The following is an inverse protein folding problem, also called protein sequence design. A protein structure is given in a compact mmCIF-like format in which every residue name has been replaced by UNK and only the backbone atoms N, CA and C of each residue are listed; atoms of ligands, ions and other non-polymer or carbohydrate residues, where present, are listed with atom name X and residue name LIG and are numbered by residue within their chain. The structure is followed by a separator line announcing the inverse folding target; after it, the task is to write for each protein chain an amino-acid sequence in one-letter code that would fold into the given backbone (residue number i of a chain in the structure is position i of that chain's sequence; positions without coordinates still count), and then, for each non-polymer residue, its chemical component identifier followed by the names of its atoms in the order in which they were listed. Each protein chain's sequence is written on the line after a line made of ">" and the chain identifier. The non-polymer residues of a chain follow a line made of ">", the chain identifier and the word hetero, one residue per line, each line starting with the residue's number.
data_IF_264632977826
#
_entry.id   IF_264632977826
#
_cell.length_a   1.000
_cell.length_b   1.000
_cell.length_c   1.000
_cell.angle_alpha   90.00
_cell.angle_beta   90.00
_cell.angle_gamma   90.00
#
_symmetry.space_group_name_H-M   'P 1'
#
loop_
_entity.id
_entity.type
_entity.pdbx_description
1 polymer ?
#
# COMPACT_ATOMS: atom_id res chain seq x y z
N UNK A 1 13.57 -6.67 17.64
CA UNK A 1 13.19 -5.28 17.10
C UNK A 1 12.41 -5.64 16.13
N UNK A 2 11.18 -4.65 15.98
CA UNK A 2 10.27 -5.05 14.87
C UNK A 2 10.62 -4.46 13.14
N UNK A 3 10.43 -5.54 12.47
CA UNK A 3 10.60 -5.20 11.09
C UNK A 3 9.73 -4.11 10.58
N UNK A 4 8.77 -4.18 11.14
CA UNK A 4 7.67 -2.99 10.50
C UNK A 4 8.17 -1.80 11.14
N UNK A 5 8.91 -1.82 11.96
CA UNK A 5 9.37 -0.10 12.55
C UNK A 5 10.82 -0.16 11.15
N UNK A 6 11.65 -1.43 11.39
CA UNK A 6 12.79 -1.04 10.71
C UNK A 6 12.76 -0.45 9.19
N UNK A 7 11.48 -0.86 8.28
CA UNK A 7 10.89 -0.16 7.20
C UNK A 7 10.37 0.89 7.51
N UNK A 8 9.65 1.73 8.27
CA UNK A 8 9.14 2.38 9.17
C UNK A 8 9.91 3.95 8.57
N UNK A 9 11.27 3.60 9.70
CA UNK A 9 12.45 4.21 9.56
C UNK A 9 13.13 4.60 8.13
N UNK A 10 12.71 4.00 7.19
CA UNK A 10 13.73 3.81 6.27
C UNK A 10 12.81 4.31 5.13
N UNK A 11 11.15 4.08 5.21
CA UNK A 11 10.36 4.99 4.59
C UNK A 11 10.04 6.62 4.87
N UNK A 12 10.18 6.87 6.40
CA UNK A 12 10.64 8.25 6.44
C UNK A 12 11.81 9.08 5.91
N UNK A 13 12.63 8.37 5.99
CA UNK A 13 13.80 8.63 5.43
C UNK A 13 13.59 9.21 3.71
N UNK A 14 13.27 8.34 3.67
CA UNK A 14 13.02 8.81 1.77
C UNK A 14 11.86 9.92 1.96
N UNK A 15 11.24 9.96 2.33
CA UNK A 15 10.16 11.28 2.06
C UNK A 15 10.43 12.71 2.92
N UNK A 16 11.54 12.15 4.04
CA UNK A 16 12.13 13.51 4.41
C UNK A 16 12.85 14.05 2.93
N UNK A 17 13.34 13.57 2.25
CA UNK A 17 13.97 14.16 1.03
C UNK A 17 12.70 15.22 0.25
N UNK A 18 11.53 15.11 0.11
CA UNK A 18 10.59 15.43 -0.37
C UNK A 18 10.40 16.79 0.29
N UNK A 19 10.74 18.11 -0.97
CA UNK A 19 10.91 19.22 -0.51
C UNK A 19 9.69 19.99 -0.52
N UNK A 20 8.67 19.62 -0.74
CA UNK A 20 6.79 19.91 -0.26
C UNK A 20 6.46 19.35 0.95
N UNK A 21 6.41 20.19 1.87
CA UNK A 21 5.74 19.85 3.26
C UNK A 21 4.38 19.17 3.51
N UNK A 22 3.46 19.89 2.15
CA UNK A 22 2.14 19.24 2.40
C UNK A 22 1.93 17.97 1.39
N UNK A 23 2.61 17.92 0.29
CA UNK A 23 2.80 16.93 -0.32
C UNK A 23 3.83 15.33 0.42
N UNK A 24 4.34 16.16 1.38
CA UNK A 24 5.04 14.75 2.57
C UNK A 24 4.35 14.58 3.49
N UNK A 25 3.36 15.18 4.10
CA UNK A 25 2.57 15.19 4.89
C UNK A 25 1.36 14.04 4.58
N UNK A 26 0.72 14.65 3.20
CA UNK A 26 -0.24 13.42 2.36
C UNK A 26 0.60 12.35 2.05
N UNK A 27 1.65 11.93 1.86
CA UNK A 27 2.49 11.01 1.74
C UNK A 27 2.44 9.72 2.53
N UNK A 28 3.12 10.74 4.00
CA UNK A 28 3.22 9.53 5.07
C UNK A 28 1.75 9.63 5.85
N UNK A 29 0.87 10.58 5.30
CA UNK A 29 -0.64 9.47 5.95
C UNK A 29 -1.46 8.65 4.80
N UNK A 30 -0.97 8.82 3.73
CA UNK A 30 -1.54 7.51 3.01
C UNK A 30 -1.19 6.42 2.78
N UNK A 31 0.46 6.44 2.74
CA UNK A 31 1.46 5.24 3.02
C UNK A 31 1.21 4.66 4.48
N UNK A 32 0.71 4.98 5.31
CA UNK A 32 0.17 4.68 6.92
C UNK A 32 -1.24 4.25 6.93
N UNK A 33 -1.98 5.06 6.32
CA UNK A 33 -3.42 4.63 6.00
C UNK A 33 -3.64 3.62 5.74
N UNK A 34 -2.89 2.83 4.04
CA UNK A 34 -2.98 2.07 3.27
C UNK A 34 -2.20 0.72 4.02
N UNK A 35 -1.24 1.01 4.61
CA UNK A 35 -0.57 -0.25 6.00
C UNK A 35 -1.35 -0.57 6.50
N UNK A 36 -1.87 0.36 7.03
CA UNK A 36 -3.44 0.03 8.56
C UNK A 36 -4.12 -0.72 7.53
N UNK A 37 -4.91 -0.44 6.90
CA UNK A 37 -6.29 -0.80 6.23
C UNK A 37 -5.92 -2.51 5.62
N UNK A 38 -4.40 -2.06 4.81
CA UNK A 38 -3.99 -3.94 4.43
C UNK A 38 -4.07 -5.21 5.91
N UNK A 39 -3.16 -4.24 6.89
CA UNK A 39 -3.20 -5.43 7.99
C UNK A 39 -4.56 -6.14 8.48
N UNK A 40 -5.43 -4.98 8.11
CA UNK A 40 -6.94 -5.12 9.07
C UNK A 40 -7.57 -6.22 7.78
N UNK A 41 -7.33 -6.25 6.77
CA UNK A 41 -7.85 -6.89 5.83
C UNK A 41 -7.38 -8.11 5.72
N UNK A 42 -5.51 -8.08 5.86
CA UNK A 42 -5.17 -9.68 5.93
C UNK A 42 -5.64 -10.31 7.03
N UNK A 43 -5.85 -9.32 8.32
CA UNK A 43 -6.71 -10.20 9.42
C UNK A 43 -8.11 -11.00 9.29
N UNK A 44 -8.58 -10.05 8.70
CA UNK A 44 -10.08 -10.21 8.38
C UNK A 44 -10.20 -11.61 7.26
N UNK A 45 -9.12 -11.68 6.36
CA UNK A 45 -9.29 -12.89 5.27
C UNK A 45 -8.12 -13.76 5.38
N UNK A 46 -7.37 -14.00 6.59
CA UNK A 46 -6.36 -15.30 7.24
C UNK A 46 -5.31 -15.15 6.75
N UNK A 47 -4.74 -13.34 6.16
CA UNK A 47 -3.70 -13.50 5.56
C UNK A 47 -2.66 -12.62 6.15
N UNK A 48 -1.55 -12.90 6.11
CA UNK A 48 0.05 -12.41 7.18
C UNK A 48 -0.49 -10.88 6.34
N UNK A 49 -0.94 -10.08 7.90
CA UNK A 49 -0.71 -8.83 8.66
C UNK A 49 0.51 -8.17 8.20
N UNK A 50 1.68 -8.88 8.69
CA UNK A 50 3.25 -8.20 8.57
C UNK A 50 3.41 -7.85 7.16
N UNK A 51 3.67 -8.72 6.42
CA UNK A 51 3.76 -8.76 5.12
C UNK A 51 2.65 -7.93 4.52
N UNK A 52 0.99 -7.73 4.44
CA UNK A 52 0.25 -6.68 3.96
C UNK A 52 0.76 -5.53 4.31
N UNK A 53 1.15 -5.07 5.78
CA UNK A 53 1.42 -3.80 6.08
C UNK A 53 2.79 -3.66 5.35
N UNK A 54 3.76 -4.29 4.99
CA UNK A 54 5.26 -4.13 4.21
C UNK A 54 4.46 -3.74 3.20
N UNK A 55 3.91 -4.50 2.63
CA UNK A 55 3.32 -4.04 1.27
C UNK A 55 2.56 -2.68 1.16
N UNK A 56 1.73 -2.06 1.96
CA UNK A 56 1.21 -0.94 1.99
C UNK A 56 2.10 0.63 2.09
N UNK A 57 3.06 0.10 3.01
CA UNK A 57 3.87 0.83 3.21
C UNK A 57 5.16 1.29 2.17
N UNK A 58 5.06 0.10 1.53
CA UNK A 58 6.16 0.75 -0.35
C UNK A 58 4.95 1.03 -1.48
N UNK A 59 3.75 0.51 -1.16
CA UNK A 59 3.35 0.98 -2.71
C UNK A 59 3.15 1.70 -3.86
N UNK A 60 3.38 3.05 -3.11
CA UNK A 60 3.95 4.35 -3.74
C UNK A 60 4.90 5.04 -3.39
N UNK A 61 6.19 4.32 -2.45
CA UNK A 61 6.78 4.91 -2.03
C UNK A 61 8.10 5.54 -3.48
N UNK A 62 8.35 4.56 -4.26
CA UNK A 62 9.07 5.13 -5.46
C UNK A 62 8.62 6.46 -6.13
N UNK A 63 7.14 6.61 -6.67
CA UNK A 63 6.06 7.87 -6.97
C UNK A 63 6.50 8.90 -6.19
N UNK A 64 6.60 8.98 -4.59
CA UNK A 64 7.07 10.00 -4.19
C UNK A 64 8.38 10.01 -4.05
N UNK A 65 9.59 9.34 -4.11
CA UNK A 65 10.60 9.80 -4.46
C UNK A 65 11.12 10.37 -5.62
N UNK A 66 10.75 9.50 -6.80
CA UNK A 66 10.71 9.83 -7.96
C UNK A 66 9.68 11.30 -8.55
N UNK A 67 8.99 11.75 -8.20
CA UNK A 67 8.18 12.35 -7.99
C UNK A 67 7.22 12.14 -9.19
N UNK A 68 6.56 11.34 -9.92
CA UNK A 68 6.53 11.07 -10.91
C UNK A 68 5.61 9.25 -10.33
N UNK A 69 4.24 9.72 -11.19
CA UNK A 69 3.36 8.62 -10.97
C UNK A 69 3.31 7.90 -12.31
N UNK A 70 3.98 7.78 -13.32
CA UNK A 70 3.96 7.24 -14.41
C UNK A 70 5.38 5.69 -14.51
N UNK A 71 4.30 4.44 -14.63
CA UNK A 71 4.59 3.56 -14.29
C UNK A 71 4.89 3.10 -12.94
N UNK A 72 4.15 3.56 -12.10
CA UNK A 72 4.95 3.88 -10.71
C UNK A 72 4.67 2.63 -10.15
N UNK A 73 4.04 1.66 -10.27
CA UNK A 73 3.21 0.23 -9.81
C UNK A 73 4.53 -0.59 -10.03
N UNK A 74 5.28 -0.64 -11.30
CA UNK A 74 6.11 -1.85 -11.86
C UNK A 74 7.34 -0.97 -11.20
N UNK A 75 7.46 -0.08 -11.51
CA UNK A 75 9.00 0.68 -10.96
C UNK A 75 9.22 0.47 -9.30
N UNK A 76 8.01 0.85 -9.04
CA UNK A 76 7.80 0.50 -7.71
C UNK A 76 7.88 -0.93 -7.13
N UNK A 77 7.79 -1.91 -7.25
CA UNK A 77 7.73 -3.12 -7.02
C UNK A 77 9.21 -3.24 -7.41
N UNK A 78 10.35 -2.33 -8.15
CA UNK A 78 11.57 -3.13 -8.67
C UNK A 78 12.23 -2.46 -7.71
N UNK A 79 11.61 -1.32 -6.61
CA UNK A 79 12.03 -0.08 -6.01
C UNK A 79 12.34 -0.79 -4.77
N UNK A 80 11.24 -1.19 -4.62
CA UNK A 80 10.70 -2.26 -2.89
C UNK A 80 11.56 -3.35 -2.86
N UNK A 81 12.06 -4.46 -3.73
CA UNK A 81 12.39 -5.09 -3.96
C UNK A 81 14.11 -4.71 -3.31
N UNK A 82 14.61 -3.86 -4.13
CA UNK A 82 16.01 -3.53 -3.79
C UNK A 82 16.17 -2.71 -2.07
N UNK A 83 15.12 -2.36 -1.70
CA UNK A 83 15.23 -1.69 -0.01
C UNK A 83 14.79 -3.14 0.56
N UNK A 84 14.37 -4.27 0.28
CA UNK A 84 13.86 -5.44 1.19
C UNK A 84 15.12 -6.16 1.08
N UNK A 85 15.86 -6.38 0.15
CA UNK A 85 16.98 -7.26 -0.15
C UNK A 85 18.19 -6.14 0.82
N UNK A 86 18.44 -5.02 0.82
CA UNK A 86 19.35 -4.18 1.30
C UNK A 86 19.06 -4.17 2.53
N UNK A 87 17.86 -4.08 3.28
CA UNK A 87 17.29 -4.06 4.70
C UNK A 87 17.69 -5.86 5.09
N UNK A 88 17.36 -6.72 4.46
CA UNK A 88 17.70 -8.02 4.79
C UNK A 88 16.62 -8.42 6.24
N UNK A 89 15.63 -7.73 5.85
CA UNK A 89 14.14 -8.25 7.05
C UNK A 89 13.47 -9.12 6.66
N UNK A 90 12.91 -9.53 5.14
CA UNK A 90 12.55 -10.53 4.64
C UNK A 90 13.14 -11.75 4.00
N UNK A 91 12.46 -12.68 3.86
CA UNK A 91 12.80 -13.83 3.26
C UNK A 91 12.26 -13.81 1.52
N UNK A 92 13.65 -14.12 0.94
CA UNK A 92 13.36 -14.16 -0.92
C UNK A 92 11.95 -14.41 -1.16
N UNK A 93 10.90 -15.46 -0.40
CA UNK A 93 9.70 -15.68 -0.61
C UNK A 93 8.80 -14.39 -0.49
N UNK A 94 8.99 -14.03 0.65
CA UNK A 94 7.90 -12.88 1.49
C UNK A 94 8.73 -11.49 0.34
N UNK A 95 9.69 -11.09 0.35
CA UNK A 95 10.17 -10.43 -0.84
C UNK A 95 8.91 -10.06 -2.68
N UNK A 96 9.11 -11.80 -2.66
CA UNK A 96 7.86 -11.98 -4.07
C UNK A 96 6.74 -11.61 -3.69
N UNK A 97 6.11 -11.97 -2.53
CA UNK A 97 4.53 -11.69 -2.28
C UNK A 97 4.54 -10.47 -2.26
N UNK A 98 5.27 -9.34 -1.26
CA UNK A 98 5.57 -8.17 -1.21
C UNK A 98 5.33 -7.43 -2.76
N UNK A 99 6.15 -7.87 -3.45
CA UNK A 99 6.60 -6.40 -4.62
C UNK A 99 5.70 -7.62 -5.67
N UNK A 100 4.90 -8.29 -5.52
CA UNK A 100 3.91 -8.97 -6.53
C UNK A 100 2.90 -8.48 -6.54
N UNK A 101 2.44 -7.67 -5.01
CA UNK A 101 1.18 -6.86 -4.41
C UNK A 101 1.67 -5.62 -5.00
N UNK A 102 2.85 -4.93 -5.00
CA UNK A 102 3.02 -3.74 -5.60
C UNK A 102 2.54 -3.84 -7.01
N UNK A 103 3.19 -4.41 -7.71
CA UNK A 103 3.37 -4.86 -9.09
C UNK A 103 1.91 -4.36 -9.76
N UNK A 104 1.08 -5.37 -9.29
CA UNK A 104 -0.72 -5.47 -9.44
C UNK A 104 -1.57 -3.98 -8.84
N UNK A 105 -0.70 -3.53 -7.45
CA UNK A 105 -1.91 -2.60 -6.77
C UNK A 105 -2.22 -1.46 -7.83
N UNK A 106 -1.94 -1.06 -9.32
CA UNK A 106 -2.66 0.22 -9.69
C UNK A 106 -3.56 -0.47 -10.68
N UNK A 107 -3.46 -1.78 -10.74
CA UNK A 107 -4.83 -2.88 -11.77
C UNK A 107 -6.12 -2.98 -11.50
N UNK A 108 -6.81 -2.12 -10.57
CA UNK A 108 -8.01 -2.22 -9.97
C UNK A 108 -9.61 -2.83 -10.31
N UNK A 109 -9.04 -3.14 -12.16
CA UNK A 109 -10.37 -3.52 -12.34
C UNK A 109 -9.78 -5.59 -12.63
N UNK A 110 -9.10 -5.90 -12.61
CA UNK A 110 -7.91 -7.04 -12.88
C UNK A 110 -8.23 -8.05 -11.16
N UNK A 111 -8.29 -9.10 -11.10
CA UNK A 111 -8.46 -10.28 -9.90
C UNK A 111 -7.11 -10.57 -10.24
N UNK A 112 -6.58 -10.62 -8.85
CA UNK A 112 -4.90 -11.22 -8.73
C UNK A 112 -4.70 -12.51 -7.53
N UNK A 113 -3.99 -12.34 -7.01
CA UNK A 113 -3.67 -13.41 -5.89
C UNK A 113 -4.46 -12.58 -4.37
N UNK A 114 -4.32 -12.99 -3.23
CA UNK A 114 -5.03 -13.21 -2.22
C UNK A 114 -4.55 -11.23 -1.60
N UNK A 115 -2.73 -11.76 -1.58
CA UNK A 115 -2.06 -10.29 -1.16
C UNK A 115 -2.27 -8.98 -2.20
N UNK A 116 -2.27 -9.66 -3.57
CA UNK A 116 -2.33 -8.72 -4.54
C UNK A 116 -3.73 -7.49 -4.30
N UNK A 117 -4.84 -8.65 -4.11
CA UNK A 117 -6.23 -8.10 -3.53
C UNK A 117 -6.37 -7.30 -2.38
N UNK A 118 -5.71 -7.97 -1.44
CA UNK A 118 -5.55 -7.11 0.00
C UNK A 118 -4.99 -5.30 -0.48
N UNK A 119 -3.55 -5.63 -1.03
CA UNK A 119 -2.95 -3.99 -1.38
C UNK A 119 -4.06 -3.15 -1.79
N UNK A 120 -4.77 -3.63 -2.92
CA UNK A 120 -6.00 -3.26 -4.01
C UNK A 120 -7.16 -2.18 -3.53
N UNK A 121 -7.48 -3.43 -2.29
CA UNK A 121 -8.40 -2.91 -1.53
C UNK A 121 -8.12 -2.12 -0.04
N UNK A 122 -6.95 -2.03 0.08
CA UNK A 122 -6.44 -1.19 1.15
C UNK A 122 -6.34 0.01 0.85
N UNK A 123 -5.54 0.27 -0.54
CA UNK A 123 -5.54 1.43 -1.07
C UNK A 123 -7.15 2.02 -1.40
N UNK A 124 -8.05 1.49 -2.03
CA UNK A 124 -9.19 1.90 -2.30
C UNK A 124 -10.02 2.37 -1.11
N UNK A 125 -9.89 1.67 0.31
CA UNK A 125 -9.99 2.10 1.79
C UNK A 125 -9.68 3.10 2.19
N UNK A 126 -8.20 3.57 1.79
CA UNK A 126 -7.66 4.68 2.39
C UNK A 126 -8.07 5.97 1.49
N UNK A 127 -8.21 5.76 0.04
CA UNK A 127 -8.26 6.73 -0.96
C UNK A 127 -10.51 7.30 -0.82
N UNK A 128 -11.02 6.12 0.15
CA UNK A 128 -12.31 6.33 0.31
C UNK A 128 -12.75 7.06 1.51
N UNK A 129 -12.16 6.43 2.54
CA UNK A 129 -11.54 7.03 4.34
C UNK A 129 -10.99 8.08 4.62
N UNK A 130 -10.07 8.22 4.08
CA UNK A 130 -8.90 9.35 4.36
C UNK A 130 -10.01 10.47 4.36
N UNK A 131 -11.39 10.92 3.59
CA UNK A 131 -11.94 12.18 3.67
C UNK A 131 -13.42 11.36 3.41
N UNK A 132 -14.06 11.34 4.29
CA UNK A 132 -15.29 10.46 3.52
C UNK A 132 -16.24 11.47 3.49
N UNK A 133 -16.20 12.58 3.02
CA UNK A 133 -16.78 13.87 2.53
C UNK A 133 -16.70 13.59 1.36
N UNK A 134 -15.73 13.10 0.05
CA UNK A 134 -15.42 13.02 -0.75
C UNK A 134 -16.16 11.94 -1.14
N UNK A 135 -16.27 12.33 -2.73
CA UNK A 135 -17.18 10.59 -3.63
C UNK A 135 -15.91 9.77 -4.03
N UNK A 136 -16.49 8.61 -4.14
CA UNK A 136 -15.62 7.95 -4.31
C UNK A 136 -14.98 7.41 -5.39
N UNK A 137 -14.20 7.42 -5.76
CA UNK A 137 -13.06 7.82 -7.50
C UNK A 137 -13.85 6.62 -8.07
N UNK A 138 -14.38 7.14 -9.81
CA UNK A 138 -15.55 6.42 -10.41
C UNK A 138 -14.99 4.67 -10.69
N UNK A 139 -13.27 4.79 -10.72
CA UNK A 139 -12.70 2.91 -11.24
C UNK A 139 -12.86 2.40 -9.97
N UNK A 140 -12.77 2.61 -8.72
CA UNK A 140 -13.08 1.97 -7.21
C UNK A 140 -14.27 1.96 -7.07
N UNK A 141 -15.28 2.31 -7.32
CA UNK A 141 -17.23 2.16 -6.98
C UNK A 141 -17.37 0.68 -6.78
N UNK A 142 -17.08 -0.10 -7.62
CA UNK A 142 -17.54 -1.35 -7.82
C UNK A 142 -16.67 -1.93 -6.65
N UNK A 143 -15.48 -1.38 -6.25
CA UNK A 143 -14.48 -2.45 -5.23
C UNK A 143 -15.23 -2.15 -4.03
N UNK A 144 -14.83 -0.94 -3.86
CA UNK A 144 -15.75 0.01 -2.83
C UNK A 144 -16.65 -0.76 -2.11
N UNK A 145 -17.92 -0.76 -2.64
CA UNK A 145 -19.14 -1.51 -2.47
C UNK A 145 -18.65 -2.65 -2.15
N UNK A 146 -18.31 -3.62 -2.59
CA UNK A 146 -17.75 -5.32 -1.98
C UNK A 146 -17.14 -4.96 -0.52
N UNK A 147 -16.30 -4.04 -0.56
CA UNK A 147 -15.68 -3.94 0.31
C UNK A 147 -16.68 -3.30 1.75
N UNK A 148 -17.61 -2.77 1.26
CA UNK A 148 -18.73 -2.03 2.49
C UNK A 148 -19.46 -3.43 2.95
N UNK A 149 -19.59 -4.43 2.01
CA UNK A 149 -20.25 -5.69 1.92
C UNK A 149 -19.45 -6.33 2.96
N UNK A 150 -18.51 -6.71 2.56
CA UNK A 150 -17.59 -7.56 3.30
C UNK A 150 -17.15 -7.41 4.66
N UNK A 151 -17.23 -5.65 5.06
CA UNK A 151 -16.70 -5.14 6.68
C UNK A 151 -18.08 -4.90 7.08
N UNK A 152 -19.33 -4.99 6.98
CA UNK A 152 -20.21 -4.08 7.23
C UNK A 152 -20.18 -2.51 7.64
N UNK A 153 -20.22 -2.10 6.82
CA UNK A 153 -19.91 -0.31 6.82
C UNK A 153 -21.26 0.30 6.02
N UNK A 154 -21.53 1.10 6.80
CA UNK A 154 -23.18 1.94 6.27
C UNK A 154 -22.83 2.23 5.02
N UNK A 155 -23.79 2.85 3.53
CA UNK A 155 -23.81 3.85 2.94
C UNK A 155 -23.01 5.03 3.10
#
# INVERSE_FOLDING_TARGET
>A
MSRIKDLQKQVHRVLEKMEDGDKRLKAVSHLHGVALAAAMLAKVRGEDAELATMAGLLHDLYAYKSGSYDDHAHLGADYARKLLEKLAITTPEETDVICAAIWHHDSKAEVDGPMDEILKDADVIDHSLSDPTKEVKAHEVARYAKLCAELGLAD
#
